data_IF_375012329113
#
_entry.id   IF_375012329113
#
_cell.length_a   1.000
_cell.length_b   1.000
_cell.length_c   1.000
_cell.angle_alpha   90.00
_cell.angle_beta   90.00
_cell.angle_gamma   90.00
#
_symmetry.space_group_name_H-M   'P 1'
#
loop_
_entity.id
_entity.type
_entity.pdbx_description
1 polymer ?
#
# COMPACT_ATOMS: atom_id res chain seq x y z
N UNK A 1 -36.43 18.13 12.11
CA UNK A 1 -35.77 19.75 12.98
C UNK A 1 -34.40 19.79 13.08
N UNK A 2 -33.44 19.62 13.22
CA UNK A 2 -31.61 19.54 12.12
C UNK A 2 -31.56 20.17 11.82
N UNK A 3 -31.99 19.39 10.55
CA UNK A 3 -31.58 19.52 9.05
C UNK A 3 -32.50 20.11 7.91
N UNK A 4 -34.20 20.13 8.64
CA UNK A 4 -34.92 20.89 8.03
C UNK A 4 -35.79 22.37 8.46
N UNK A 5 -34.97 22.81 9.95
CA UNK A 5 -35.19 24.35 10.27
C UNK A 5 -34.56 24.89 11.43
N UNK A 6 -33.43 24.25 11.45
CA UNK A 6 -32.22 24.37 12.29
C UNK A 6 -30.85 25.00 11.46
N UNK A 7 -30.35 23.82 10.27
CA UNK A 7 -29.55 24.47 9.28
C UNK A 7 -29.68 25.66 8.23
N UNK A 8 -31.05 25.52 7.81
CA UNK A 8 -31.76 26.26 6.85
C UNK A 8 -31.41 27.98 7.52
N UNK A 9 -32.10 28.06 8.69
CA UNK A 9 -31.91 29.41 9.68
C UNK A 9 -30.89 29.67 10.00
N UNK A 10 -29.59 29.13 10.04
CA UNK A 10 -28.31 29.33 10.29
C UNK A 10 -27.56 30.09 8.93
N UNK A 11 -27.79 29.13 7.74
CA UNK A 11 -27.32 29.27 6.66
C UNK A 11 -27.43 30.96 5.76
N UNK A 12 -28.73 31.22 6.55
CA UNK A 12 -29.67 32.15 6.25
C UNK A 12 -29.07 33.98 7.53
N UNK A 13 -28.54 33.17 8.02
CA UNK A 13 -27.39 34.47 8.79
C UNK A 13 -26.22 34.30 8.72
N UNK A 14 -25.57 33.30 8.51
CA UNK A 14 -24.08 33.33 8.55
C UNK A 14 -24.34 32.41 7.03
N UNK A 15 -23.35 33.41 5.92
CA UNK A 15 -23.12 32.91 4.91
C UNK A 15 -21.61 32.11 4.81
N UNK A 16 -21.74 30.63 5.04
CA UNK A 16 -21.07 29.71 5.26
C UNK A 16 -19.95 30.14 4.17
N UNK A 17 -18.77 30.50 3.48
CA UNK A 17 -17.80 30.42 2.84
C UNK A 17 -17.86 28.98 2.06
N UNK A 18 -17.23 28.92 0.89
CA UNK A 18 -17.09 27.66 0.18
C UNK A 18 -16.57 26.83 1.24
N UNK A 19 -16.44 25.49 1.57
CA UNK A 19 -15.60 24.88 2.13
C UNK A 19 -14.30 24.93 1.32
N UNK A 20 -13.09 24.69 2.40
CA UNK A 20 -11.69 24.76 1.55
C UNK A 20 -11.68 23.38 1.25
N UNK A 21 -10.55 24.02 -0.12
CA UNK A 21 -10.38 22.75 -0.75
C UNK A 21 -8.93 21.90 -0.04
N UNK A 22 -8.89 20.35 -0.25
CA UNK A 22 -7.76 19.89 0.65
C UNK A 22 -7.39 18.70 -0.29
N UNK A 23 -6.40 18.87 -1.16
CA UNK A 23 -5.66 17.99 -1.40
C UNK A 23 -4.97 16.58 -0.79
N UNK A 24 -4.68 15.86 -1.18
CA UNK A 24 -4.20 14.75 0.07
C UNK A 24 -3.49 13.41 -0.71
N UNK A 25 -2.01 13.22 -0.18
CA UNK A 25 -1.61 12.12 -1.10
C UNK A 25 -0.42 11.59 0.62
N UNK A 26 -0.97 10.58 0.25
CA UNK A 26 0.25 9.43 1.89
C UNK A 26 1.19 8.96 0.58
N UNK A 27 2.53 8.60 1.50
CA UNK A 27 3.69 8.10 1.29
C UNK A 27 4.37 7.32 2.57
N UNK A 28 4.95 6.41 2.01
CA UNK A 28 5.90 5.53 2.74
C UNK A 28 6.86 5.26 2.14
N UNK A 29 7.76 5.39 3.47
CA UNK A 29 9.39 5.00 3.03
C UNK A 29 10.06 6.12 2.95
N UNK A 30 9.80 7.36 3.13
CA UNK A 30 10.46 9.03 3.14
C UNK A 30 9.99 9.20 4.71
N UNK A 31 10.78 10.36 5.26
CA UNK A 31 10.75 10.68 6.65
C UNK A 31 9.82 11.90 5.88
N UNK A 32 9.72 12.53 7.13
CA UNK A 32 8.54 14.17 7.12
C UNK A 32 9.41 15.21 7.15
N UNK A 33 10.73 15.50 7.61
CA UNK A 33 11.68 16.42 7.11
C UNK A 33 12.05 16.31 5.96
N UNK A 34 12.21 15.22 5.14
CA UNK A 34 13.11 14.99 4.19
C UNK A 34 11.75 15.62 2.86
N UNK A 35 10.76 14.97 3.15
CA UNK A 35 9.76 15.80 2.39
C UNK A 35 9.40 16.89 2.37
N UNK A 36 9.63 17.85 3.55
CA UNK A 36 9.58 18.88 3.74
C UNK A 36 10.37 20.27 3.41
N UNK A 37 11.54 19.05 3.25
CA UNK A 37 12.71 19.86 2.82
C UNK A 37 12.68 19.97 1.17
N UNK A 38 12.30 18.71 0.68
CA UNK A 38 12.38 18.71 -1.00
C UNK A 38 11.20 19.69 -1.17
N UNK A 39 9.82 19.87 -0.56
CA UNK A 39 8.87 20.82 -1.13
C UNK A 39 9.16 22.49 -0.37
N UNK A 40 10.08 23.03 0.26
CA UNK A 40 10.30 24.21 0.54
C UNK A 40 10.49 25.42 0.01
N UNK A 41 10.59 24.73 -1.35
CA UNK A 41 11.09 25.52 -2.97
C UNK A 41 9.68 25.93 -3.49
N UNK A 42 8.55 25.10 -2.89
CA UNK A 42 7.28 25.82 -3.79
C UNK A 42 6.71 27.13 -3.38
N UNK A 43 6.29 27.82 -4.20
CA UNK A 43 5.55 29.34 -4.04
C UNK A 43 3.98 28.67 -3.76
N UNK A 44 3.07 28.23 -2.98
CA UNK A 44 2.08 28.46 -2.78
C UNK A 44 1.52 29.89 -2.50
N UNK A 45 -0.04 29.67 -3.59
CA UNK A 45 -1.17 30.37 -3.40
C UNK A 45 -1.36 31.21 -2.39
N UNK A 46 -2.15 32.42 -2.05
CA UNK A 46 -2.35 32.93 -1.19
C UNK A 46 -3.43 32.46 0.01
N UNK A 47 -3.40 32.37 0.85
CA UNK A 47 -4.15 31.36 2.02
C UNK A 47 -4.15 29.83 1.85
N UNK A 48 -3.12 29.30 0.76
CA UNK A 48 -3.03 27.79 0.52
C UNK A 48 -1.82 27.67 1.51
N UNK A 49 -2.06 26.33 2.52
CA UNK A 49 -1.04 25.91 3.33
C UNK A 49 -0.80 24.72 2.95
N UNK A 50 1.02 23.94 3.08
CA UNK A 50 0.95 22.85 2.99
C UNK A 50 1.50 21.98 3.86
N UNK A 51 0.82 21.04 4.71
CA UNK A 51 0.69 20.29 5.71
C UNK A 51 1.54 18.85 6.06
N UNK A 52 1.96 18.55 6.95
CA UNK A 52 2.30 17.24 6.93
C UNK A 52 2.18 16.54 8.37
N UNK A 53 2.08 15.13 8.15
CA UNK A 53 1.33 14.44 9.43
C UNK A 53 1.99 13.37 9.56
N UNK A 54 2.98 12.57 10.04
CA UNK A 54 3.76 11.69 10.35
C UNK A 54 2.68 10.67 11.40
N UNK A 55 2.61 9.58 10.52
CA UNK A 55 1.88 8.81 10.87
C UNK A 55 2.16 7.33 10.95
N UNK A 56 3.39 6.47 11.53
CA UNK A 56 3.93 6.12 11.49
C UNK A 56 3.22 4.26 10.59
N UNK A 57 3.42 3.56 9.62
CA UNK A 57 4.82 4.31 8.95
C UNK A 57 4.61 5.46 7.82
N UNK A 58 3.17 5.77 7.71
CA UNK A 58 3.09 6.68 6.62
C UNK A 58 3.35 8.04 6.86
N UNK A 59 3.64 9.16 5.72
CA UNK A 59 3.30 10.18 6.00
C UNK A 59 2.22 10.79 5.20
N UNK A 60 1.22 11.57 5.47
CA UNK A 60 0.34 12.48 4.98
C UNK A 60 0.86 13.57 4.58
N UNK A 61 0.73 14.24 3.50
CA UNK A 61 1.05 15.12 2.74
C UNK A 61 -0.67 16.32 2.27
N UNK A 62 -0.46 17.39 2.76
CA UNK A 62 -2.12 18.11 2.71
C UNK A 62 -2.06 19.72 2.41
N UNK A 63 -2.40 19.99 1.19
CA UNK A 63 -2.87 21.12 0.41
C UNK A 63 -3.69 21.36 1.01
N UNK A 64 -4.34 22.48 1.93
CA UNK A 64 -5.01 22.98 1.93
C UNK A 64 -5.40 24.51 1.54
N UNK A 65 -6.73 25.07 1.10
CA UNK A 65 -6.85 26.49 0.82
C UNK A 65 -8.34 26.81 0.63
N UNK A 66 -8.44 27.93 0.43
CA UNK A 66 -9.78 28.54 0.08
C UNK A 66 -10.36 28.44 -1.35
N UNK A 67 -12.03 28.16 -1.35
CA UNK A 67 -12.24 27.33 -2.20
C UNK A 67 -11.41 27.67 -4.13
N UNK A 68 -11.53 29.37 -3.75
CA UNK A 68 -11.20 30.68 -5.13
C UNK A 68 -9.65 29.90 -5.21
N UNK A 69 -8.76 29.13 -4.50
CA UNK A 69 -7.78 29.17 -5.10
C UNK A 69 -7.51 27.65 -5.98
N UNK A 70 -8.39 26.95 -6.04
CA UNK A 70 -8.77 25.43 -6.37
C UNK A 70 -7.76 25.78 -7.97
N UNK A 71 -8.10 26.33 -8.90
CA UNK A 71 -7.12 25.83 -10.12
C UNK A 71 -5.67 26.22 -9.69
N UNK A 72 -5.57 26.75 -9.04
CA UNK A 72 -3.81 26.87 -8.69
C UNK A 72 -3.27 25.84 -7.74
N UNK A 73 -4.29 25.45 -6.83
CA UNK A 73 -3.82 24.40 -5.85
C UNK A 73 -3.65 22.90 -6.96
N UNK A 74 -4.70 22.80 -7.72
CA UNK A 74 -4.41 21.54 -8.83
C UNK A 74 -3.38 21.94 -9.69
N UNK A 75 -2.78 23.16 -10.26
CA UNK A 75 -1.83 23.31 -11.10
C UNK A 75 -0.71 23.00 -10.30
N UNK A 76 -0.52 23.40 -9.12
CA UNK A 76 1.06 22.97 -8.14
C UNK A 76 0.82 21.77 -7.44
N UNK A 77 0.14 20.52 -7.47
CA UNK A 77 -0.23 19.53 -7.20
C UNK A 77 0.42 18.46 -7.97
N UNK A 78 0.52 18.53 -9.02
CA UNK A 78 1.88 17.69 -9.97
C UNK A 78 2.96 17.71 -9.31
N UNK A 79 3.62 19.04 -9.14
CA UNK A 79 5.30 19.00 -8.46
C UNK A 79 5.28 18.45 -6.81
N UNK A 80 4.04 18.61 -6.16
CA UNK A 80 4.05 17.54 -4.56
C UNK A 80 3.82 16.22 -5.27
N UNK A 81 3.19 15.79 -6.25
CA UNK A 81 3.02 14.39 -6.82
C UNK A 81 4.63 14.01 -6.77
N UNK A 82 5.42 14.57 -7.58
CA UNK A 82 6.96 14.47 -8.49
C UNK A 82 7.55 14.57 -7.22
N UNK A 83 7.38 15.42 -6.18
CA UNK A 83 8.37 15.26 -5.15
C UNK A 83 8.01 13.82 -4.49
N UNK A 84 6.50 13.54 -4.46
CA UNK A 84 6.74 12.20 -3.26
C UNK A 84 7.00 11.01 -4.60
N UNK A 85 7.16 10.86 -5.68
CA UNK A 85 7.89 10.06 -6.53
C UNK A 85 7.29 8.84 -6.59
N UNK A 86 8.36 7.70 -6.05
CA UNK A 86 8.35 6.08 -5.77
C UNK A 86 7.89 6.24 -4.43
N UNK A 87 7.73 6.70 -3.68
CA UNK A 87 7.30 6.96 -2.53
C UNK A 87 5.76 7.34 -2.05
N UNK A 88 5.16 7.81 -2.79
CA UNK A 88 3.64 7.90 -3.13
C UNK A 88 2.85 6.90 -2.78
N UNK A 89 1.88 6.22 -1.90
CA UNK A 89 1.19 5.21 -2.07
C UNK A 89 -0.19 5.25 -2.65
N UNK A 90 -1.06 6.61 -2.07
CA UNK A 90 -2.70 6.65 -2.91
C UNK A 90 -2.24 7.87 -2.60
N UNK A 91 -3.76 8.59 -2.91
CA UNK A 91 -4.11 9.91 -3.00
C UNK A 91 -5.75 9.94 -2.45
N UNK A 92 -6.08 11.03 -1.79
CA UNK A 92 -7.15 11.36 -1.58
C UNK A 92 -7.44 10.46 0.33
N UNK A 93 -8.95 10.35 0.38
CA UNK A 93 -9.17 10.05 1.59
C UNK A 93 -9.99 8.49 1.09
N UNK A 94 -9.62 7.73 0.29
CA UNK A 94 -9.95 6.66 0.21
C UNK A 94 -8.68 5.75 0.64
N UNK A 95 -8.53 4.85 1.69
CA UNK A 95 -7.45 4.57 2.08
C UNK A 95 -6.83 3.26 1.60
N UNK A 96 -5.42 2.90 1.26
CA UNK A 96 -5.08 1.45 0.11
C UNK A 96 -5.75 0.33 0.65
N UNK A 97 -6.01 -0.36 1.31
CA UNK A 97 -7.23 -1.06 1.66
C UNK A 97 -8.38 -1.46 0.40
N UNK A 98 -9.10 -0.25 0.88
CA UNK A 98 -10.08 0.26 -0.11
C UNK A 98 -9.79 -0.19 -1.85
N UNK A 99 -8.95 0.95 -1.85
CA UNK A 99 -8.52 1.31 -3.50
C UNK A 99 -7.85 -0.30 -4.10
N UNK A 100 -7.29 -0.68 -3.57
CA UNK A 100 -6.69 -2.25 -3.68
C UNK A 100 -8.11 -3.54 -3.44
N UNK A 101 -8.99 -3.22 -3.06
CA UNK A 101 -10.26 -4.02 -3.12
C UNK A 101 -11.13 -3.75 -4.52
N UNK A 102 -11.25 -2.64 -4.84
CA UNK A 102 -12.00 -2.02 -5.94
C UNK A 102 -10.95 -2.79 -7.10
N UNK A 103 -9.91 -2.59 -7.20
CA UNK A 103 -9.10 -2.74 -8.13
C UNK A 103 -9.19 -4.46 -8.55
N UNK A 104 -8.69 -4.79 -7.26
CA UNK A 104 -9.31 -6.78 -7.29
C UNK A 104 -10.36 -7.07 -8.05
N UNK A 105 -11.61 -6.27 -7.52
CA UNK A 105 -13.09 -6.56 -8.25
C UNK A 105 -12.84 -5.86 -9.45
N UNK A 106 -12.31 -4.96 -10.04
CA UNK A 106 -12.45 -4.88 -11.61
C UNK A 106 -11.65 -5.89 -12.40
N UNK A 107 -10.37 -6.26 -11.79
CA UNK A 107 -9.64 -7.57 -12.23
C UNK A 107 -10.19 -8.53 -12.54
N UNK A 108 -11.51 -8.58 -11.80
CA UNK A 108 -12.23 -10.68 -11.20
C UNK A 108 -11.15 -11.19 -10.47
N UNK A 109 -10.27 -10.41 -9.72
CA UNK A 109 -9.15 -11.12 -9.07
C UNK A 109 -9.46 -12.02 -7.43
N UNK A 110 -9.17 -12.47 -6.93
CA UNK A 110 -9.32 -13.22 -5.57
C UNK A 110 -7.75 -12.87 -5.12
N UNK A 111 -7.52 -12.54 -3.67
CA UNK A 111 -6.21 -12.46 -2.93
C UNK A 111 -6.48 -13.35 -1.95
N UNK A 112 -5.26 -14.58 -1.59
CA UNK A 112 -5.17 -15.41 -0.80
C UNK A 112 -4.05 -14.48 0.01
N UNK A 113 -3.97 -14.74 1.12
CA UNK A 113 -2.95 -14.23 2.21
C UNK A 113 -2.46 -15.27 3.28
N UNK A 114 -1.21 -15.66 3.27
CA UNK A 114 -0.30 -16.24 4.13
C UNK A 114 0.47 -15.62 5.03
N UNK A 115 0.50 -15.30 6.41
CA UNK A 115 1.04 -14.82 7.20
C UNK A 115 1.58 -15.76 8.32
N UNK A 116 2.77 -15.50 9.08
CA UNK A 116 3.47 -16.49 10.43
C UNK A 116 3.93 -15.72 10.96
N UNK A 117 4.06 -13.85 11.03
CA UNK A 117 4.51 -13.17 11.73
C UNK A 117 4.19 -12.47 12.49
N UNK A 118 3.07 -11.56 11.70
CA UNK A 118 2.59 -10.34 11.54
C UNK A 118 1.34 -10.69 11.40
N UNK A 119 1.02 -10.99 12.35
CA UNK A 119 -1.02 -11.15 12.47
C UNK A 119 -1.73 -9.56 11.94
N UNK A 120 -1.11 -9.48 11.37
CA UNK A 120 -1.37 -7.27 10.68
C UNK A 120 -3.32 -7.01 10.81
N UNK A 121 -4.11 -7.54 12.28
CA UNK A 121 -5.21 -7.47 12.25
C UNK A 121 -5.75 -6.73 11.47
N UNK A 122 -5.14 -5.21 11.64
CA UNK A 122 -5.89 -4.05 10.98
C UNK A 122 -6.10 -4.06 9.87
N UNK A 123 -4.96 -4.55 8.50
CA UNK A 123 -5.53 -4.15 7.82
C UNK A 123 -6.21 -5.51 6.65
N UNK A 124 -5.66 -6.89 7.39
CA UNK A 124 -6.56 -8.00 7.05
C UNK A 124 -8.18 -8.15 7.40
N UNK A 125 -8.30 -6.92 8.44
CA UNK A 125 -9.62 -6.66 8.96
C UNK A 125 -10.60 -5.32 7.91
N UNK A 126 -9.07 -4.36 7.30
CA UNK A 126 -10.25 -3.56 6.19
C UNK A 126 -10.02 -4.42 5.13
N UNK A 127 -9.30 -5.69 4.37
CA UNK A 127 -9.81 -6.59 3.43
C UNK A 127 -11.21 -7.94 3.74
N UNK A 128 -11.38 -8.24 5.20
CA UNK A 128 -12.67 -8.59 5.96
C UNK A 128 -13.66 -7.80 5.64
N UNK A 129 -13.77 -7.05 6.05
CA UNK A 129 -15.17 -5.96 5.84
C UNK A 129 -15.63 -5.98 4.38
N UNK A 130 -14.57 -5.89 3.04
CA UNK A 130 -14.98 -5.95 1.68
C UNK A 130 -14.94 -7.47 1.24
N UNK A 131 -16.26 -8.07 1.80
CA UNK A 131 -16.54 -9.70 2.14
C UNK A 131 -15.86 -10.47 0.49
N UNK A 132 -15.51 -9.78 -1.02
CA UNK A 132 -15.51 -10.20 -2.25
C UNK A 132 -13.96 -10.43 -2.87
N UNK A 133 -13.03 -10.05 -2.02
CA UNK A 133 -11.87 -9.76 -2.43
C UNK A 133 -10.64 -11.11 -1.58
N UNK A 134 -10.68 -11.20 -0.74
CA UNK A 134 -10.09 -12.26 -0.01
C UNK A 134 -10.11 -13.64 0.21
N UNK A 135 -9.72 -14.41 -0.32
CA UNK A 135 -10.40 -15.64 -0.53
C UNK A 135 -10.03 -16.62 0.61
N UNK A 136 -8.79 -16.72 1.20
CA UNK A 136 -8.71 -17.62 2.89
C UNK A 136 -7.49 -17.03 2.99
N UNK A 137 -7.07 -17.44 4.45
CA UNK A 137 -5.86 -17.60 5.13
C UNK A 137 -5.36 -18.64 5.89
N UNK A 138 -4.16 -18.41 5.21
CA UNK A 138 -2.97 -19.84 5.46
C UNK A 138 -2.11 -19.59 6.58
N UNK A 139 -2.09 -20.56 7.74
CA UNK A 139 -1.24 -20.77 8.61
C UNK A 139 0.14 -21.56 8.10
N UNK A 140 0.87 -21.36 7.08
CA UNK A 140 1.65 -22.62 7.04
C UNK A 140 3.31 -21.59 7.14
N UNK A 141 3.94 -22.36 8.05
CA UNK A 141 5.66 -22.00 8.12
C UNK A 141 6.49 -22.00 6.80
N UNK A 142 6.98 -21.08 6.51
CA UNK A 142 8.28 -21.27 5.45
C UNK A 142 9.25 -20.73 6.31
N UNK A 143 10.24 -21.67 6.18
CA UNK A 143 12.08 -20.38 6.66
C UNK A 143 11.79 -19.69 6.21
N UNK A 144 12.44 -18.48 7.11
CA UNK A 144 12.80 -17.20 6.25
C UNK A 144 13.68 -16.92 5.12
N UNK A 145 14.17 -18.09 4.46
CA UNK A 145 14.20 -18.22 3.60
C UNK A 145 13.81 -17.75 2.11
N UNK A 146 13.90 -17.00 1.36
CA UNK A 146 13.60 -16.01 0.31
C UNK A 146 12.12 -17.29 -0.80
N UNK A 147 13.27 -18.53 -1.03
CA UNK A 147 12.46 -19.34 -1.40
C UNK A 147 11.55 -20.40 -0.80
N UNK A 148 11.42 -20.36 0.12
CA UNK A 148 10.61 -21.38 0.87
C UNK A 148 8.80 -19.87 0.54
N UNK A 149 8.96 -19.08 1.04
CA UNK A 149 8.56 -17.93 0.68
C UNK A 149 7.63 -17.83 -0.41
N UNK A 150 8.86 -18.27 -1.57
CA UNK A 150 8.02 -18.22 -2.58
C UNK A 150 7.04 -19.33 -2.69
N UNK A 151 7.50 -20.24 -2.60
CA UNK A 151 6.65 -21.68 -2.81
C UNK A 151 5.76 -21.50 -2.22
N UNK A 152 5.62 -21.09 -0.59
CA UNK A 152 4.85 -20.82 0.10
C UNK A 152 3.48 -20.10 -1.06
N UNK A 153 4.03 -18.80 -0.84
CA UNK A 153 3.09 -17.85 -1.88
C UNK A 153 2.16 -18.82 -3.46
N UNK A 154 3.34 -19.45 -3.92
CA UNK A 154 2.32 -20.33 -5.11
C UNK A 154 1.84 -21.48 -4.62
N UNK A 155 1.82 -22.27 -3.84
CA UNK A 155 1.22 -22.99 -3.41
C UNK A 155 -0.21 -22.36 -2.63
N UNK A 156 0.08 -21.52 -1.84
CA UNK A 156 -1.39 -21.01 -1.73
C UNK A 156 -2.15 -20.62 -2.85
N UNK A 157 -1.44 -19.88 -3.74
CA UNK A 157 -2.18 -19.23 -4.82
C UNK A 157 -3.40 -20.70 -4.89
N UNK A 158 -2.42 -21.91 -5.54
CA UNK A 158 -2.96 -23.09 -6.16
C UNK A 158 -3.73 -23.46 -5.18
N UNK A 159 -3.97 -23.82 -3.90
CA UNK A 159 -4.38 -24.32 -3.06
C UNK A 159 -6.18 -24.05 -3.03
N UNK A 160 -6.15 -22.45 -3.27
CA UNK A 160 -7.27 -21.79 -3.02
C UNK A 160 -7.73 -20.88 -3.85
N UNK A 161 -7.41 -21.95 -5.40
CA UNK A 161 -8.07 -21.20 -6.34
C UNK A 161 -7.89 -19.56 -6.70
N UNK A 162 -7.08 -18.62 -5.92
CA UNK A 162 -6.94 -17.57 -6.11
C UNK A 162 -5.97 -16.92 -7.21
N UNK A 163 -6.48 -16.00 -7.89
CA UNK A 163 -5.60 -15.33 -8.82
C UNK A 163 -4.60 -14.93 -8.54
N UNK A 164 -4.58 -14.35 -6.75
CA UNK A 164 -3.10 -14.01 -6.23
C UNK A 164 -2.79 -14.68 -4.72
N UNK A 165 -1.54 -14.65 -4.62
CA UNK A 165 -1.64 -14.85 -3.25
C UNK A 165 -0.16 -13.68 -2.88
N UNK A 166 -0.30 -13.68 -1.55
CA UNK A 166 0.52 -12.75 -1.14
C UNK A 166 1.09 -13.63 0.26
N UNK A 167 2.39 -13.88 0.45
CA UNK A 167 2.97 -14.64 1.65
C UNK A 167 3.97 -13.26 2.73
N UNK A 168 4.22 -13.66 3.45
CA UNK A 168 5.16 -12.84 3.84
C UNK A 168 5.42 -14.09 5.18
N UNK A 169 7.29 -13.62 5.69
CA UNK A 169 7.84 -14.55 6.47
C UNK A 169 8.08 -14.11 7.92
N UNK A 170 7.95 -14.72 9.05
CA UNK A 170 9.05 -14.48 9.77
C UNK A 170 10.08 -13.38 9.95
N UNK A 171 10.57 -12.74 10.92
CA UNK A 171 11.79 -11.93 10.76
C UNK A 171 12.83 -13.09 10.98
N UNK A 172 13.85 -12.88 10.64
CA UNK A 172 15.20 -13.30 10.51
C UNK A 172 16.44 -12.77 10.42
N UNK A 173 16.85 -12.28 11.47
CA UNK A 173 18.30 -11.80 11.07
C UNK A 173 18.38 -10.54 10.71
N UNK A 174 17.48 -9.37 11.02
CA UNK A 174 16.84 -8.44 11.03
C UNK A 174 16.26 -8.08 9.29
N UNK A 175 15.56 -9.51 8.58
CA UNK A 175 15.27 -9.49 7.45
C UNK A 175 13.80 -9.72 7.32
N UNK A 176 12.81 -9.15 6.80
CA UNK A 176 11.70 -9.69 6.37
C UNK A 176 11.61 -10.29 5.03
N UNK A 177 10.95 -11.27 4.61
CA UNK A 177 10.66 -11.58 2.91
C UNK A 177 9.01 -11.65 2.65
N UNK A 178 9.25 -10.84 1.31
CA UNK A 178 7.57 -10.95 0.65
C UNK A 178 7.81 -11.67 -0.65
N UNK A 179 6.59 -12.65 -0.71
CA UNK A 179 6.18 -12.95 -1.86
C UNK A 179 5.01 -12.61 -2.47
N UNK A 180 5.18 -12.32 -3.87
CA UNK A 180 3.32 -11.86 -4.46
C UNK A 180 3.63 -12.85 -5.53
N UNK A 181 2.67 -14.19 -5.66
CA UNK A 181 2.13 -14.99 -6.46
C UNK A 181 1.15 -14.35 -7.43
N UNK A 182 1.31 -14.46 -8.41
CA UNK A 182 0.62 -13.63 -9.65
C UNK A 182 0.42 -14.50 -10.92
N UNK A 183 -0.75 -13.95 -11.71
CA UNK A 183 -0.93 -14.97 -13.34
C UNK A 183 0.57 -15.03 -13.77
N UNK A 184 1.12 -14.19 -13.58
CA UNK A 184 2.53 -13.36 -14.62
C UNK A 184 3.72 -13.96 -13.93
N UNK A 185 3.47 -14.76 -12.62
CA UNK A 185 4.84 -15.32 -12.51
C UNK A 185 4.46 -14.80 -10.75
N UNK A 186 5.94 -15.09 -9.80
CA UNK A 186 5.91 -15.19 -8.47
C UNK A 186 7.09 -13.94 -8.55
N UNK A 187 6.99 -12.84 -7.58
CA UNK A 187 7.65 -11.73 -7.18
C UNK A 187 8.00 -12.04 -5.38
N UNK A 188 9.55 -12.05 -5.49
CA UNK A 188 10.01 -11.84 -3.72
C UNK A 188 10.48 -10.62 -3.80
N UNK A 189 10.40 -10.02 -2.26
CA UNK A 189 11.03 -8.86 -1.91
C UNK A 189 11.81 -9.72 -0.81
N UNK A 190 13.14 -9.24 -0.38
CA UNK A 190 13.82 -9.55 0.85
C UNK A 190 14.30 -8.19 1.12
N UNK A 191 13.74 -7.57 2.58
CA UNK A 191 14.21 -6.21 3.31
C UNK A 191 14.63 -6.61 4.32
N UNK A 192 15.22 -5.06 4.74
CA UNK A 192 16.62 -5.53 5.97
C UNK A 192 15.54 -4.37 7.25
N UNK A 193 14.69 -4.88 7.99
CA UNK A 193 14.12 -4.37 8.61
C UNK A 193 14.75 -3.61 9.98
N UNK A 194 15.70 -2.71 10.25
CA UNK A 194 15.56 -2.03 11.31
C UNK A 194 14.75 -1.39 12.30
N UNK A 195 13.79 -1.50 12.11
CA UNK A 195 12.78 -0.80 12.77
C UNK A 195 12.73 -1.79 14.61
N UNK A 196 13.57 -2.56 15.02
CA UNK A 196 13.64 -3.11 15.92
C UNK A 196 13.14 -2.11 17.53
N UNK A 197 13.54 -1.34 17.51
CA UNK A 197 13.30 -0.29 18.87
C UNK A 197 11.79 0.10 18.89
N UNK A 198 10.71 -0.32 17.89
CA UNK A 198 9.48 0.49 17.65
C UNK A 198 8.67 -1.28 18.22
N UNK A 199 7.58 -1.12 18.70
CA UNK A 199 6.63 -1.55 19.44
C UNK A 199 6.38 -3.27 18.52
N UNK A 200 5.61 -3.77 18.74
CA UNK A 200 5.43 -4.75 17.87
C UNK A 200 3.78 -4.30 16.87
N UNK A 201 3.30 -3.56 17.19
CA UNK A 201 1.96 -2.98 16.33
C UNK A 201 2.78 -2.35 15.16
N UNK A 202 3.61 -1.35 15.53
CA UNK A 202 3.71 -0.50 14.58
C UNK A 202 4.83 -1.22 13.69
N UNK A 203 5.66 -2.13 14.07
CA UNK A 203 6.25 -3.21 13.70
C UNK A 203 5.45 -4.45 12.37
N UNK A 204 4.12 -4.70 12.63
CA UNK A 204 2.97 -5.24 11.97
C UNK A 204 2.54 -4.09 11.01
N UNK A 205 2.53 -2.95 11.14
CA UNK A 205 1.96 -1.70 10.25
C UNK A 205 3.06 -1.60 9.29
N UNK A 206 3.91 -1.12 9.54
CA UNK A 206 5.13 -0.99 8.51
C UNK A 206 5.08 -2.89 7.84
N UNK A 207 5.11 -3.84 7.98
CA UNK A 207 4.93 -5.36 7.29
C UNK A 207 3.92 -5.07 6.69
N UNK A 208 3.14 -5.04 7.02
CA UNK A 208 1.82 -4.60 6.17
C UNK A 208 1.58 -3.68 5.08
N UNK A 209 2.12 -2.36 5.33
CA UNK A 209 2.01 -1.42 4.41
C UNK A 209 3.20 -1.90 3.01
N UNK A 210 4.15 -2.63 3.30
CA UNK A 210 5.05 -3.29 2.66
C UNK A 210 4.04 -4.44 1.36
N UNK A 211 4.22 -5.38 2.49
CA UNK A 211 3.48 -6.41 1.60
C UNK A 211 1.78 -5.72 0.14
N UNK A 212 1.04 -4.87 1.12
CA UNK A 212 0.20 -4.08 0.26
C UNK A 212 0.85 -2.94 -1.04
N UNK A 213 1.80 -2.42 -0.53
CA UNK A 213 2.35 -1.53 -1.31
C UNK A 213 2.61 -2.83 -2.67
N UNK A 214 3.55 -3.96 -2.44
CA UNK A 214 3.70 -4.58 -3.25
C UNK A 214 2.72 -5.23 -4.56
N UNK A 215 1.85 -5.83 -3.97
CA UNK A 215 0.51 -5.50 -4.14
C UNK A 215 -0.53 -4.20 -5.29
N UNK A 216 -0.36 -3.10 -4.80
CA UNK A 216 -0.78 -1.85 -5.34
C UNK A 216 0.11 -1.81 -6.47
N UNK A 217 1.49 -2.13 -6.18
CA UNK A 217 2.41 -1.75 -7.69
C UNK A 217 2.36 -3.14 -8.79
N UNK A 218 1.84 -4.25 -8.31
CA UNK A 218 1.47 -5.08 -9.20
C UNK A 218 0.14 -4.52 -10.20
N UNK A 219 -0.65 -4.54 -9.46
CA UNK A 219 -2.11 -4.02 -9.87
C UNK A 219 -2.05 -2.70 -10.49
N UNK A 220 -1.03 -2.02 -10.67
CA UNK A 220 -0.98 -0.68 -11.41
C UNK A 220 0.11 -0.80 -12.36
N UNK A 221 1.05 -1.73 -12.75
CA UNK A 221 1.81 -2.14 -13.74
C UNK A 221 3.14 -1.17 -13.08
N UNK A 222 3.62 -0.66 -12.23
CA UNK A 222 4.58 0.00 -11.44
C UNK A 222 5.60 -0.98 -11.27
N UNK A 223 7.33 -0.53 -11.49
CA UNK A 223 8.44 -0.89 -11.53
C UNK A 223 8.15 -1.00 -9.99
N UNK A 224 9.10 -2.34 -9.56
CA UNK A 224 10.03 -2.24 -8.55
C UNK A 224 10.48 -1.53 -7.88
N UNK A 225 10.67 -1.09 -6.54
CA UNK A 225 11.88 -0.38 -5.79
C UNK A 225 13.05 -0.61 -6.04
N UNK A 226 14.07 -0.45 -6.63
CA UNK A 226 15.41 -0.42 -6.55
C UNK A 226 16.23 -0.29 -5.48
N UNK A 227 15.80 0.80 -5.03
CA UNK A 227 16.49 0.81 -3.59
C UNK A 227 15.16 1.86 -2.86
N UNK A 228 14.81 1.89 -1.89
CA UNK A 228 14.10 3.08 -1.28
C UNK A 228 14.98 2.91 -0.02
N UNK A 229 15.00 4.00 0.34
CA UNK A 229 15.94 4.73 1.50
C UNK A 229 15.13 4.20 2.84
N UNK A 230 16.90 3.36 3.72
CA UNK A 230 16.33 2.34 4.67
C UNK A 230 16.12 1.18 4.33
N UNK A 231 15.40 0.56 2.94
CA UNK A 231 15.44 -0.96 3.04
C UNK A 231 15.99 -1.34 1.96
N UNK A 232 17.31 -1.47 2.03
CA UNK A 232 18.26 -2.43 0.60
C UNK A 232 17.33 -3.72 0.09
N UNK A 233 16.66 -3.53 -0.96
CA UNK A 233 16.70 -4.64 -1.69
C UNK A 233 17.80 -5.66 -1.87
N UNK A 234 18.16 -6.77 -1.54
CA UNK A 234 19.19 -7.34 -2.22
C UNK A 234 18.49 -9.08 -2.88
N UNK A 235 18.80 -9.03 -3.99
CA UNK A 235 18.19 -10.28 -5.10
C UNK A 235 16.72 -9.98 -5.28
N UNK A 236 16.07 -9.61 -6.45
CA UNK A 236 15.13 -9.19 -7.19
C UNK A 236 15.38 -10.63 -7.90
N UNK A 237 14.67 -12.34 -7.53
CA UNK A 237 15.15 -12.77 -8.03
C UNK A 237 13.40 -13.35 -8.84
N UNK A 238 13.60 -12.60 -9.82
CA UNK A 238 12.58 -12.96 -10.88
C UNK A 238 12.42 -14.65 -11.48
N UNK A 239 11.65 -15.43 -10.42
CA UNK A 239 11.50 -17.20 -11.25
C UNK A 239 10.30 -17.01 -12.15
N UNK A 240 10.67 -16.94 -12.97
CA UNK A 240 9.75 -17.78 -13.99
C UNK A 240 9.48 -18.97 -13.92
N UNK A 241 8.82 -19.57 -13.14
CA UNK A 241 7.97 -21.14 -13.10
C UNK A 241 7.53 -21.17 -14.24
N UNK A 242 7.79 -21.54 -15.60
CA UNK A 242 7.69 -22.59 -16.28
C UNK A 242 7.23 -23.52 -15.98
N UNK A 243 5.48 -23.90 -15.59
CA UNK A 243 5.50 -25.41 -15.53
C UNK A 243 5.18 -26.20 -16.92
N UNK A 244 6.39 -27.26 -17.25
CA UNK A 244 6.71 -27.86 -17.82
C UNK A 244 5.45 -28.66 -17.97
N UNK A 245 4.54 -29.51 -18.26
CA UNK A 245 3.42 -30.23 -18.14
C UNK A 245 4.02 -31.35 -18.27
N UNK A 246 4.14 -32.40 -17.61
CA UNK A 246 4.52 -33.88 -17.25
C UNK A 246 2.92 -34.50 -18.19
N UNK A 247 3.86 -35.27 -19.10
CA UNK A 247 2.94 -36.19 -19.87
C UNK A 247 3.58 -37.79 -19.29
N UNK A 248 3.00 -38.99 -18.55
CA UNK A 248 3.40 -39.90 -18.62
C UNK A 248 1.68 -40.84 -19.76
N UNK A 249 1.64 -41.77 -20.16
CA UNK A 249 2.46 -42.49 -20.42
C UNK A 249 2.94 -43.61 -21.94
N UNK A 250 3.68 -44.28 -22.06
CA UNK A 250 3.89 -45.24 -23.16
C UNK A 250 5.25 -45.86 -23.13
N UNK A 251 4.88 -47.39 -22.66
CA UNK A 251 5.05 -48.32 -22.99
C UNK A 251 6.05 -49.26 -23.81
N UNK A 252 7.13 -50.23 -23.28
CA UNK A 252 7.30 -51.37 -24.22
C UNK A 252 6.90 -52.35 -23.16
#
# INVERSE_FOLDING_TARGET
>A
MVEQEILPRLRERFPLSAAPLCLRLTTFGRSESELAQSLDHLQLPPGVVMGYRSSMPIIELKLTGPAEQREAMLALWPEVQKVAGESMIFEGTEGLPAQIARRLQQRQLSLTLSEQFYRWSAGATAFSRQRSAVGQRSHSGAGGDPGAVCALGGGTARKHFAGLALAVSGQESDHLNFALSTPDGTYALRVKFTTNRHSLQVRQEVCAMMALNMLRRWLNGQRWPVNTAGLTSSNLSQRKSTSASGAPPGAR
#
